data_IF_569913931827
#
_entry.id   IF_569913931827
#
_cell.length_a   1.000
_cell.length_b   1.000
_cell.length_c   1.000
_cell.angle_alpha   90.00
_cell.angle_beta   90.00
_cell.angle_gamma   90.00
#
_symmetry.space_group_name_H-M   'P 1'
#
loop_
_entity.id
_entity.type
_entity.pdbx_description
1 polymer ?
#
# COMPACT_ATOMS: atom_id res chain seq x y z
N UNK A 1 14.03 -4.59 -4.07
CA UNK A 1 13.50 -3.12 -4.61
C UNK A 1 12.88 -3.41 -5.63
N UNK A 2 11.57 -2.54 -5.88
CA UNK A 2 10.88 -2.74 -7.30
C UNK A 2 11.03 -1.69 -7.85
N UNK A 3 11.90 -0.68 -7.64
CA UNK A 3 11.73 0.29 -8.68
C UNK A 3 10.74 1.55 -8.60
N UNK A 4 10.49 1.31 -7.04
CA UNK A 4 9.12 2.36 -6.91
C UNK A 4 7.78 2.53 -7.64
N UNK A 5 7.37 3.61 -7.72
CA UNK A 5 6.60 3.59 -8.68
C UNK A 5 6.04 3.16 -9.81
N UNK A 6 7.41 3.64 -11.01
CA UNK A 6 7.35 3.75 -12.08
C UNK A 6 7.91 2.47 -12.30
N UNK A 7 8.46 1.72 -11.59
CA UNK A 7 9.23 0.52 -11.57
C UNK A 7 8.02 -0.93 -11.16
N UNK A 8 7.02 -0.60 -10.71
CA UNK A 8 6.03 -1.00 -10.42
C UNK A 8 4.70 -0.80 -11.64
N UNK A 9 4.76 0.52 -12.27
CA UNK A 9 3.93 0.30 -13.26
C UNK A 9 4.04 -0.62 -14.31
N UNK A 10 5.80 -0.30 -14.46
CA UNK A 10 6.27 -1.18 -15.17
C UNK A 10 5.95 -2.58 -15.47
N UNK A 11 5.64 -3.54 -14.78
CA UNK A 11 5.26 -4.49 -14.53
C UNK A 11 4.01 -5.06 -15.18
N UNK A 12 3.96 -6.42 -16.12
CA UNK A 12 2.83 -6.93 -17.06
C UNK A 12 1.16 -6.95 -16.10
N UNK A 13 0.55 -5.85 -16.91
CA UNK A 13 -0.81 -5.98 -16.15
C UNK A 13 -0.86 -5.31 -15.19
N UNK A 14 0.10 -4.49 -14.60
CA UNK A 14 -0.18 -3.59 -13.67
C UNK A 14 -1.07 -2.27 -13.48
N UNK A 15 -0.60 -2.08 -14.54
CA UNK A 15 -1.06 -0.41 -15.38
C UNK A 15 -2.35 -0.96 -15.83
N UNK A 16 -2.64 -2.06 -16.31
CA UNK A 16 -4.43 -2.15 -16.83
C UNK A 16 -5.45 -2.61 -15.48
N UNK A 17 -4.66 -2.32 -14.54
CA UNK A 17 -6.06 -2.59 -13.33
C UNK A 17 -6.31 -1.33 -12.82
N UNK A 18 -7.42 -0.93 -11.94
CA UNK A 18 -8.15 0.19 -11.52
C UNK A 18 -7.17 0.71 -10.71
N UNK A 19 -6.16 0.02 -9.34
CA UNK A 19 -5.51 0.78 -8.70
C UNK A 19 -4.04 1.03 -9.51
N UNK A 20 -3.42 0.37 -10.40
CA UNK A 20 -2.81 0.90 -11.43
C UNK A 20 -2.97 2.23 -12.35
N UNK A 21 -3.93 2.49 -13.20
CA UNK A 21 -4.48 3.42 -13.07
C UNK A 21 -4.13 4.76 -12.52
N UNK A 22 -4.98 4.79 -11.19
CA UNK A 22 -5.16 5.29 -10.22
C UNK A 22 -4.02 5.56 -9.57
N UNK A 23 -2.72 4.76 -9.40
CA UNK A 23 -1.83 5.13 -8.70
C UNK A 23 -1.98 4.88 -7.26
N UNK A 24 -3.00 4.10 -7.14
CA UNK A 24 -3.41 3.52 -5.94
C UNK A 24 -2.86 2.58 -4.79
N UNK A 25 -1.84 2.76 -4.21
CA UNK A 25 -1.03 1.60 -3.61
C UNK A 25 -0.69 2.53 -2.17
N UNK A 26 -0.93 1.96 -1.25
CA UNK A 26 -0.93 2.45 0.34
C UNK A 26 0.29 0.96 0.30
N UNK A 27 1.91 1.94 0.74
CA UNK A 27 3.09 1.26 1.29
C UNK A 27 3.04 1.15 2.70
N UNK A 28 3.46 -0.05 3.62
CA UNK A 28 3.13 -0.26 4.74
C UNK A 28 4.97 -0.40 5.29
N UNK A 29 5.36 0.01 6.18
CA UNK A 29 6.78 -0.76 6.64
C UNK A 29 7.11 -2.29 6.62
N UNK A 30 8.01 -2.94 6.07
CA UNK A 30 8.07 -4.46 5.61
C UNK A 30 7.84 -5.13 7.29
N UNK A 31 8.47 -4.42 8.21
CA UNK A 31 8.80 -5.42 9.36
C UNK A 31 7.24 -5.78 10.69
N UNK A 32 6.10 -4.47 9.77
CA UNK A 32 5.05 -4.23 11.08
C UNK A 32 3.95 -4.69 9.59
N UNK A 33 4.00 -5.04 8.60
CA UNK A 33 2.99 -4.99 7.63
C UNK A 33 1.88 -6.35 7.80
N UNK A 34 2.81 -7.40 8.01
CA UNK A 34 2.42 -9.15 8.48
C UNK A 34 2.69 -9.10 9.68
N UNK A 35 3.41 -8.05 10.88
CA UNK A 35 3.74 -8.72 12.40
C UNK A 35 2.80 -9.08 13.60
N UNK A 36 1.71 -8.77 13.38
CA UNK A 36 0.46 -8.77 13.81
C UNK A 36 0.66 -8.84 15.34
N UNK A 37 1.58 -7.58 15.88
CA UNK A 37 2.27 -7.50 17.11
C UNK A 37 1.61 -6.67 17.88
N UNK A 38 2.03 -5.82 18.98
CA UNK A 38 1.28 -5.13 19.69
C UNK A 38 0.91 -3.30 19.20
N UNK A 39 1.56 -3.57 18.09
CA UNK A 39 1.34 -2.17 17.24
C UNK A 39 -0.16 -2.37 16.22
N UNK A 40 -0.78 -3.29 16.28
CA UNK A 40 -1.57 -3.46 15.02
C UNK A 40 -2.51 -2.63 14.93
N UNK A 41 -2.95 -2.54 15.93
CA UNK A 41 -4.31 -1.26 16.46
C UNK A 41 -3.87 -0.31 15.28
N UNK A 42 -2.76 0.69 15.95
CA UNK A 42 -1.85 1.48 15.39
C UNK A 42 -1.87 1.41 13.77
N UNK A 43 -1.38 0.19 13.01
CA UNK A 43 -1.07 0.08 11.84
C UNK A 43 -2.37 0.10 11.08
N UNK A 44 -3.41 -0.52 11.68
CA UNK A 44 -5.02 -0.61 11.16
C UNK A 44 -5.62 0.75 11.26
N UNK A 45 -5.60 1.16 11.72
CA UNK A 45 -5.75 3.21 12.08
C UNK A 45 -5.06 3.78 10.75
N UNK A 46 -3.66 3.63 10.75
CA UNK A 46 -2.97 4.05 9.65
C UNK A 46 -3.49 3.93 8.14
N UNK A 47 -3.51 2.62 8.22
CA UNK A 47 -3.84 2.18 6.94
C UNK A 47 -5.51 2.48 6.50
N UNK A 48 -6.70 2.37 7.67
CA UNK A 48 -7.99 2.83 7.30
C UNK A 48 -8.11 4.01 7.31
N UNK A 49 -7.06 5.15 7.55
CA UNK A 49 -6.90 6.58 7.12
C UNK A 49 -6.54 7.14 6.24
N UNK A 50 -5.55 6.03 5.31
CA UNK A 50 -4.52 6.06 3.90
C UNK A 50 -5.81 5.55 2.96
N UNK A 51 -6.48 4.08 3.09
CA UNK A 51 -7.56 4.21 2.47
C UNK A 51 -8.71 4.38 2.43
N UNK A 52 -9.49 5.15 3.26
CA UNK A 52 -10.54 5.63 3.68
C UNK A 52 -10.89 7.01 3.81
N UNK A 53 -9.55 8.31 3.64
CA UNK A 53 -9.71 9.30 3.92
C UNK A 53 -10.43 10.03 5.58
N UNK A 54 -10.95 8.87 6.14
CA UNK A 54 -11.19 8.96 7.89
C UNK A 54 -10.26 10.45 8.54
N UNK A 55 -10.59 11.56 8.90
CA UNK A 55 -10.44 12.30 9.60
C UNK A 55 -9.97 11.90 11.05
#
# INVERSE_FOLDING_TARGET
STGGMKGLLARAGVANTIAGRNHRVIAIPDGISLSFGPQTGEVLTSVAKALYGVK
#
